data_IF_560987037107
#
_entry.id   IF_560987037107
#
_cell.length_a   1.000
_cell.length_b   1.000
_cell.length_c   1.000
_cell.angle_alpha   90.00
_cell.angle_beta   90.00
_cell.angle_gamma   90.00
#
_symmetry.space_group_name_H-M   'P 1'
#
loop_
_entity.id
_entity.type
_entity.pdbx_description
1 polymer ?
#
# COMPACT_ATOMS: atom_id res chain seq x y z
N UNK A 1 1.28 13.41 -2.19
CA UNK A 1 2.55 14.12 -3.31
C UNK A 1 2.26 14.52 -4.60
N UNK A 2 3.33 15.53 -4.97
CA UNK A 2 3.46 15.78 -6.30
C UNK A 2 4.08 15.14 -6.97
N UNK A 3 4.44 15.05 -7.94
CA UNK A 3 4.92 13.89 -9.61
C UNK A 3 6.27 14.35 -9.31
N UNK A 4 7.00 15.04 -9.50
CA UNK A 4 8.23 15.30 -9.01
C UNK A 4 8.89 15.04 -7.72
N UNK A 5 7.87 15.31 -6.79
CA UNK A 5 8.59 15.27 -5.14
C UNK A 5 8.50 13.55 -4.88
N UNK A 6 7.56 13.14 -5.82
CA UNK A 6 7.19 11.62 -5.40
C UNK A 6 8.50 10.55 -6.39
N UNK A 7 8.50 11.24 -7.19
CA UNK A 7 9.96 10.42 -8.02
C UNK A 7 11.35 10.66 -7.49
N UNK A 8 11.48 11.73 -6.43
CA UNK A 8 12.75 12.36 -6.00
C UNK A 8 12.35 11.57 -4.59
N UNK A 9 11.68 11.38 -4.05
CA UNK A 9 11.30 9.92 -2.59
C UNK A 9 11.94 9.07 -3.40
N UNK A 10 10.86 8.16 -4.33
CA UNK A 10 11.30 6.94 -4.56
C UNK A 10 13.38 6.74 -4.97
N UNK A 11 13.85 7.68 -5.49
CA UNK A 11 15.06 7.73 -5.41
C UNK A 11 16.09 8.23 -4.62
N UNK A 12 15.05 8.70 -3.55
CA UNK A 12 15.71 8.75 -1.99
C UNK A 12 16.11 7.15 -1.86
N UNK A 13 14.83 6.86 -1.69
CA UNK A 13 14.35 5.55 -1.02
C UNK A 13 15.47 4.29 -1.28
N UNK A 14 15.90 4.65 -2.77
CA UNK A 14 16.50 3.65 -3.72
C UNK A 14 17.76 4.07 -3.10
N UNK A 15 18.63 5.04 -2.44
CA UNK A 15 19.90 5.10 -2.13
C UNK A 15 20.62 5.85 -3.31
N UNK A 16 19.89 5.60 -4.19
CA UNK A 16 20.16 6.37 -5.87
C UNK A 16 21.35 7.93 -5.69
N UNK A 17 21.07 8.12 -4.73
CA UNK A 17 21.54 10.09 -4.69
C UNK A 17 22.48 9.38 -3.31
N UNK A 18 23.78 10.16 -3.17
CA UNK A 18 24.27 9.74 -2.10
C UNK A 18 23.98 11.23 -0.81
N UNK A 19 23.23 12.06 -0.98
CA UNK A 19 22.87 12.57 0.39
C UNK A 19 22.00 11.96 1.14
N UNK A 20 21.45 10.86 0.42
CA UNK A 20 20.25 10.53 1.24
C UNK A 20 20.36 8.86 1.98
N UNK A 21 21.57 8.14 2.43
CA UNK A 21 21.76 6.98 2.29
C UNK A 21 21.33 6.69 3.88
N UNK A 22 21.19 7.54 4.93
CA UNK A 22 20.96 6.91 6.20
C UNK A 22 19.83 7.01 6.53
N UNK A 23 18.77 7.78 5.88
CA UNK A 23 17.39 7.87 6.17
C UNK A 23 16.28 7.50 5.22
N UNK A 24 16.84 6.29 4.01
CA UNK A 24 16.28 5.82 3.10
C UNK A 24 15.27 4.55 3.89
N UNK A 25 14.35 3.62 2.89
CA UNK A 25 13.79 2.22 3.10
C UNK A 25 15.19 1.57 2.78
N UNK A 26 15.77 1.98 2.19
CA UNK A 26 17.47 0.48 2.31
C UNK A 26 18.59 0.95 2.96
N UNK A 27 18.31 2.66 2.98
CA UNK A 27 19.22 3.46 4.23
C UNK A 27 19.14 3.23 5.29
N UNK A 28 18.12 2.36 5.97
CA UNK A 28 18.44 1.94 7.23
C UNK A 28 18.76 0.55 7.10
N UNK A 29 19.35 -0.19 6.19
CA UNK A 29 19.90 -1.39 5.88
C UNK A 29 21.71 -1.29 5.85
N UNK A 30 22.39 0.02 6.16
CA UNK A 30 22.81 0.21 5.92
C UNK A 30 24.22 1.55 6.51
N UNK A 31 24.02 1.27 7.60
CA UNK A 31 24.19 0.60 8.85
C UNK A 31 23.22 0.39 9.44
N UNK A 32 22.93 -1.23 9.41
CA UNK A 32 21.54 -1.70 9.71
C UNK A 32 20.90 -1.18 11.36
N UNK A 33 19.66 -0.66 11.30
CA UNK A 33 19.54 -0.01 12.57
C UNK A 33 18.08 -0.50 12.76
N UNK A 34 17.36 -1.18 12.18
CA UNK A 34 16.34 -1.39 12.37
C UNK A 34 15.35 -1.17 10.71
N UNK A 35 14.40 -2.11 10.60
CA UNK A 35 13.46 -1.78 9.86
C UNK A 35 12.42 -0.34 9.71
N UNK A 36 12.32 0.87 9.07
CA UNK A 36 11.53 1.61 9.44
C UNK A 36 10.22 1.72 8.79
N UNK A 37 9.11 1.73 9.51
CA UNK A 37 7.45 1.34 8.93
C UNK A 37 7.39 2.77 8.02
N UNK A 38 7.75 4.10 8.80
CA UNK A 38 7.75 5.13 8.30
C UNK A 38 8.16 5.67 6.51
N UNK A 39 9.17 4.84 6.28
CA UNK A 39 9.58 4.44 5.35
C UNK A 39 9.24 3.78 4.00
N UNK A 40 8.17 2.53 4.42
CA UNK A 40 7.90 1.96 4.02
C UNK A 40 6.51 2.43 3.66
N UNK A 41 5.59 3.47 4.22
CA UNK A 41 4.53 4.52 3.86
C UNK A 41 5.23 5.33 2.80
N UNK A 42 5.76 6.04 2.95
CA UNK A 42 6.61 7.09 2.20
C UNK A 42 6.93 6.46 0.78
N UNK A 43 7.29 5.05 0.65
CA UNK A 43 7.75 4.73 -0.33
C UNK A 43 6.49 4.26 -1.50
N UNK A 44 5.41 3.73 -0.61
CA UNK A 44 3.83 3.36 -0.89
C UNK A 44 3.33 4.86 -1.44
N UNK A 45 3.16 5.76 -0.42
CA UNK A 45 2.28 7.35 -1.27
C UNK A 45 3.32 7.83 -2.31
N UNK A 46 4.54 7.74 -2.31
CA UNK A 46 5.23 8.26 -4.03
C UNK A 46 4.85 7.06 -5.02
N UNK A 47 5.13 5.83 -4.88
CA UNK A 47 4.64 5.05 -5.92
C UNK A 47 3.63 5.39 -6.58
N UNK A 48 2.57 5.52 -5.55
CA UNK A 48 0.67 5.76 -5.79
C UNK A 48 0.92 7.20 -6.62
N UNK A 49 1.75 8.10 -6.06
CA UNK A 49 1.46 9.52 -6.65
C UNK A 49 2.07 9.34 -8.20
N UNK A 50 3.40 8.96 -8.15
CA UNK A 50 3.49 8.59 -9.94
C UNK A 50 2.84 7.39 -10.72
N UNK A 51 1.88 7.18 -10.01
CA UNK A 51 0.90 5.86 -11.04
C UNK A 51 0.12 6.14 -12.10
N UNK A 52 -0.06 7.82 -12.07
CA UNK A 52 -1.20 7.70 -13.05
C UNK A 52 0.03 8.17 -14.82
N UNK A 53 1.55 8.27 -14.76
CA UNK A 53 2.57 8.95 -14.76
C UNK A 53 2.81 7.07 -15.68
N UNK A 54 2.62 5.99 -15.04
CA UNK A 54 3.17 4.71 -15.07
C UNK A 54 1.68 4.48 -15.73
N UNK A 55 0.92 4.32 -15.18
CA UNK A 55 -0.49 3.33 -15.58
C UNK A 55 -0.95 4.21 -17.03
N UNK A 56 -1.06 5.08 -17.69
CA UNK A 56 -1.52 5.72 -18.73
C UNK A 56 -0.36 6.01 -20.31
N UNK A 57 0.99 5.80 -19.77
CA UNK A 57 1.56 6.52 -20.99
C UNK A 57 1.97 5.48 -21.74
N UNK A 58 2.21 4.85 -22.68
CA UNK A 58 2.94 3.93 -23.82
C UNK A 58 4.55 3.72 -23.09
N UNK A 59 5.35 5.07 -23.03
CA UNK A 59 7.00 5.01 -22.73
C UNK A 59 6.78 5.53 -21.05
N UNK A 60 7.43 4.54 -20.45
CA UNK A 60 8.10 5.14 -18.60
C UNK A 60 9.13 5.68 -18.58
N UNK A 61 9.42 6.70 -17.71
CA UNK A 61 10.69 7.16 -17.18
C UNK A 61 11.63 5.71 -16.54
N UNK A 62 12.78 5.24 -17.16
CA UNK A 62 13.54 4.59 -17.16
C UNK A 62 13.77 4.70 -15.36
N UNK A 63 14.20 5.88 -14.73
CA UNK A 63 14.72 6.44 -13.68
C UNK A 63 13.52 5.43 -12.42
N UNK A 64 12.27 5.87 -12.77
CA UNK A 64 11.09 5.21 -11.78
C UNK A 64 11.16 3.47 -11.88
N UNK A 65 11.37 2.95 -12.97
CA UNK A 65 11.53 1.49 -12.69
C UNK A 65 12.63 1.60 -12.09
N UNK A 66 14.05 1.81 -12.25
CA UNK A 66 15.06 1.74 -11.64
C UNK A 66 14.99 1.76 -10.03
N UNK A 67 14.58 3.34 -9.63
CA UNK A 67 14.05 3.20 -8.25
C UNK A 67 13.90 2.17 -7.77
N UNK A 68 12.78 1.93 -8.48
CA UNK A 68 11.71 1.13 -7.57
C UNK A 68 12.53 -0.90 -7.46
N UNK A 69 12.80 -1.18 -8.60
CA UNK A 69 13.78 -2.54 -8.67
C UNK A 69 15.45 -2.52 -7.85
N UNK A 70 15.96 -1.18 -7.70
CA UNK A 70 16.72 -0.73 -6.66
C UNK A 70 16.56 -1.36 -5.39
N UNK A 71 15.12 -0.81 -5.16
CA UNK A 71 14.41 -1.04 -3.76
C UNK A 71 14.53 -2.59 -3.58
N UNK A 72 14.04 -2.60 -4.01
CA UNK A 72 13.42 -4.65 -4.00
C UNK A 72 14.24 -5.49 -4.06
N UNK A 73 15.06 -4.90 -5.33
CA UNK A 73 16.40 -6.16 -5.56
C UNK A 73 17.41 -6.15 -4.35
N UNK A 74 17.58 -4.54 -4.34
CA UNK A 74 18.96 -4.54 -2.95
C UNK A 74 18.30 -4.74 -1.30
N UNK A 75 16.43 -4.82 -1.42
CA UNK A 75 16.35 -4.80 0.02
C UNK A 75 16.30 -6.39 0.09
N UNK A 76 16.26 -7.09 -0.95
CA UNK A 76 15.84 -8.77 -0.93
C UNK A 76 17.76 -9.25 -0.50
N UNK A 77 18.40 -8.78 -1.33
CA UNK A 77 20.02 -9.27 -1.44
C UNK A 77 20.63 -8.38 -0.53
N UNK A 78 20.43 -7.57 0.19
CA UNK A 78 21.02 -7.47 1.89
C UNK A 78 20.29 -8.13 2.90
N UNK A 79 19.12 -7.86 3.48
CA UNK A 79 18.59 -8.31 4.33
C UNK A 79 17.11 -9.52 4.25
N UNK A 80 16.95 -10.07 3.07
CA UNK A 80 16.39 -11.42 3.31
C UNK A 80 16.60 -12.62 2.73
N UNK A 81 17.41 -12.80 1.63
CA UNK A 81 18.12 -14.23 1.20
C UNK A 81 19.03 -14.89 1.78
N UNK A 82 18.87 -15.86 2.34
CA UNK A 82 20.12 -17.03 2.97
C UNK A 82 21.34 -16.80 2.37
N UNK A 83 22.14 -16.41 3.14
CA UNK A 83 23.12 -15.88 3.02
C UNK A 83 23.27 -14.48 2.51
N UNK A 84 22.61 -13.73 2.39
CA UNK A 84 22.90 -12.02 2.55
C UNK A 84 23.28 -11.49 3.28
N UNK A 85 23.85 -9.91 3.22
CA UNK A 85 24.65 -9.61 4.27
C UNK A 85 24.19 -9.40 5.83
N UNK A 86 23.04 -9.01 5.99
CA UNK A 86 22.61 -8.98 7.31
C UNK A 86 22.23 -10.55 7.90
N UNK A 87 21.19 -11.33 7.09
CA UNK A 87 21.40 -12.69 7.61
C UNK A 87 22.81 -13.05 8.16
N UNK A 88 23.43 -13.32 7.33
CA UNK A 88 24.84 -14.04 7.20
C UNK A 88 26.39 -13.66 8.39
N UNK A 89 25.44 -12.48 9.06
CA UNK A 89 26.02 -11.84 9.93
C UNK A 89 25.27 -11.56 11.42
N UNK A 90 23.84 -12.58 11.21
CA UNK A 90 23.10 -12.24 12.30
C UNK A 90 22.43 -10.84 12.77
N UNK A 91 22.44 -9.42 12.18
CA UNK A 91 22.17 -8.28 12.45
C UNK A 91 20.59 -8.13 12.35
N UNK A 92 20.11 -8.98 11.46
CA UNK A 92 18.60 -8.17 11.49
C UNK A 92 17.54 -9.59 11.71
N UNK A 93 16.80 -9.25 12.78
CA UNK A 93 16.27 -10.66 13.24
C UNK A 93 14.93 -11.23 12.11
N UNK A 94 14.56 -12.13 12.78
CA UNK A 94 13.53 -13.27 11.91
C UNK A 94 12.20 -12.28 11.99
N UNK A 95 11.96 -11.76 12.48
CA UNK A 95 10.40 -10.90 12.44
C UNK A 95 10.53 -9.51 11.78
N UNK A 96 12.08 -8.91 11.85
CA UNK A 96 12.39 -8.03 10.38
C UNK A 96 12.53 -8.04 8.86
N UNK A 97 13.15 -9.73 9.29
CA UNK A 97 13.25 -10.64 7.81
C UNK A 97 11.94 -9.98 6.64
N UNK A 98 10.73 -11.27 7.95
CA UNK A 98 9.68 -11.37 7.43
C UNK A 98 8.55 -10.22 6.98
N UNK A 99 8.80 -9.12 7.47
CA UNK A 99 8.30 -7.94 7.72
C UNK A 99 8.99 -7.41 6.17
N UNK A 100 10.20 -6.69 6.46
CA UNK A 100 10.89 -6.88 4.93
C UNK A 100 10.15 -7.43 3.36
N UNK A 101 10.56 -8.56 3.70
CA UNK A 101 9.82 -9.46 2.72
C UNK A 101 8.01 -9.00 2.30
N UNK A 102 7.36 -8.95 3.03
CA UNK A 102 5.80 -8.64 3.03
C UNK A 102 5.97 -7.09 2.51
N UNK A 103 6.77 -6.10 2.94
CA UNK A 103 6.68 -4.76 2.43
C UNK A 103 7.51 -4.95 0.52
N UNK A 104 8.11 -5.58 0.43
CA UNK A 104 8.70 -5.81 -0.90
C UNK A 104 7.88 -6.01 -2.15
N UNK A 105 7.11 -7.17 -1.26
CA UNK A 105 5.79 -8.27 -2.05
C UNK A 105 5.33 -6.81 -2.38
N UNK A 106 4.52 -6.26 -1.18
CA UNK A 106 3.37 -5.25 -1.51
C UNK A 106 3.72 -4.20 -2.31
N UNK A 107 5.19 -3.59 -2.50
CA UNK A 107 5.36 -2.84 -3.69
C UNK A 107 6.08 -2.96 -5.14
N UNK A 108 6.15 -4.62 -5.42
CA UNK A 108 6.51 -4.89 -6.52
C UNK A 108 4.93 -5.23 -6.88
N UNK A 109 3.96 -5.52 -6.24
CA UNK A 109 2.07 -5.93 -6.25
C UNK A 109 1.83 -4.67 -7.12
N UNK A 110 2.07 -3.63 -6.58
CA UNK A 110 1.49 -2.55 -6.61
C UNK A 110 2.15 -1.12 -7.69
N UNK A 111 3.49 -1.90 -8.18
CA UNK A 111 4.48 -1.62 -9.20
C UNK A 111 3.57 -2.47 -10.43
N UNK A 112 3.95 -3.80 -10.67
CA UNK A 112 2.86 -4.35 -11.85
C UNK A 112 1.63 -4.00 -12.22
N UNK A 113 0.77 -3.83 -11.19
CA UNK A 113 -0.76 -3.22 -11.30
C UNK A 113 -0.64 -1.81 -11.81
N UNK A 114 0.14 -1.34 -11.52
CA UNK A 114 0.40 0.12 -12.09
C UNK A 114 1.00 0.25 -13.68
N UNK A 115 1.65 -0.89 -13.63
CA UNK A 115 2.36 -0.87 -15.42
C UNK A 115 1.32 -1.87 -16.14
N UNK A 116 0.33 -2.80 -15.48
CA UNK A 116 -0.43 -3.01 -16.61
C UNK A 116 -1.69 -1.98 -16.79
N UNK A 117 -1.60 -0.61 -15.90
CA UNK A 117 -2.42 0.19 -16.98
C UNK A 117 -3.37 0.28 -15.59
N UNK A 118 -3.55 0.04 -14.28
CA UNK A 118 -4.51 0.39 -13.33
C UNK A 118 -4.37 1.61 -12.56
N UNK A 119 -5.73 2.37 -12.26
CA UNK A 119 -5.12 3.42 -12.02
C UNK A 119 -4.97 3.14 -10.26
N UNK A 120 -4.29 4.13 -9.42
CA UNK A 120 -3.73 4.32 -8.27
C UNK A 120 -4.65 2.89 -7.09
N UNK A 121 -6.17 3.59 -7.29
CA UNK A 121 -6.49 3.41 -6.47
C UNK A 121 -7.16 1.95 -6.60
N UNK A 122 -7.71 1.18 -7.63
CA UNK A 122 -7.10 0.15 -7.44
C UNK A 122 -6.00 -0.69 -7.06
N UNK A 123 -4.94 -0.31 -7.26
CA UNK A 123 -3.33 -0.99 -6.59
C UNK A 123 -3.37 -1.01 -5.21
N UNK A 124 -4.63 -0.74 -4.45
CA UNK A 124 -3.84 -1.02 -2.65
C UNK A 124 -4.08 -1.68 -2.07
N UNK A 125 -5.10 -2.63 -2.47
CA UNK A 125 -5.64 -3.26 -1.48
C UNK A 125 -4.87 -4.22 -0.41
N UNK A 126 -3.48 -4.82 -1.40
CA UNK A 126 -2.03 -5.57 -0.16
C UNK A 126 -1.98 -4.49 0.62
N UNK A 127 -2.01 -3.15 0.77
CA UNK A 127 -1.70 -2.12 1.39
C UNK A 127 -2.62 -1.97 2.70
N UNK A 128 -3.45 -2.15 1.94
CA UNK A 128 -4.90 -1.63 2.82
C UNK A 128 -5.11 -3.10 3.48
N UNK A 129 -4.37 -4.40 3.27
CA UNK A 129 -4.61 -5.40 4.00
C UNK A 129 -3.12 -5.12 5.07
N UNK A 130 -2.03 -5.33 5.11
CA UNK A 130 -0.85 -4.42 5.33
C UNK A 130 -1.66 -3.62 6.36
N UNK A 131 -1.94 -2.51 6.26
CA UNK A 131 -2.57 -1.18 7.19
C UNK A 131 -3.46 -2.12 7.68
N UNK A 132 -4.89 -2.81 7.65
CA UNK A 132 -5.75 -3.19 8.51
C UNK A 132 -5.04 -4.32 9.60
N UNK A 133 -3.64 -4.70 9.58
CA UNK A 133 -3.46 -5.24 10.66
C UNK A 133 -2.20 -4.24 11.69
N UNK A 134 -1.16 -3.87 11.28
CA UNK A 134 -0.42 -2.79 11.62
C UNK A 134 -0.59 -1.29 11.75
N UNK A 135 -2.08 -0.52 11.48
CA UNK A 135 -1.97 0.69 10.90
C UNK A 135 -1.69 1.59 10.02
N UNK A 136 -2.12 2.82 10.20
CA UNK A 136 -1.89 3.49 8.80
C UNK A 136 -0.44 4.74 9.22
N UNK A 137 0.71 5.07 9.09
CA UNK A 137 1.10 6.10 9.35
C UNK A 137 0.97 7.05 9.09
N UNK A 138 1.49 7.90 8.71
CA UNK A 138 1.46 9.65 8.86
C UNK A 138 0.91 10.00 7.54
N UNK A 139 0.87 9.44 6.55
CA UNK A 139 0.29 9.61 5.45
C UNK A 139 -1.02 9.30 4.79
N UNK A 140 -2.22 8.55 6.55
CA UNK A 140 -3.30 8.55 5.76
C UNK A 140 -4.26 9.02 4.90
N UNK A 141 -3.94 10.89 5.38
CA UNK A 141 -4.65 11.98 4.34
C UNK A 141 -4.42 11.39 3.05
N UNK A 142 -3.30 10.98 2.46
CA UNK A 142 -3.47 10.65 0.78
C UNK A 142 -3.99 9.25 0.79
N UNK A 143 -4.57 8.57 1.54
CA UNK A 143 -5.18 7.25 1.37
C UNK A 143 -6.69 7.37 1.08
N UNK A 144 -7.15 8.49 1.90
CA UNK A 144 -8.91 8.66 2.13
C UNK A 144 -9.59 8.60 1.02
N UNK A 145 -8.82 9.51 -0.22
CA UNK A 145 -9.03 9.55 -1.29
C UNK A 145 -9.62 8.62 -2.31
N UNK A 146 -8.45 7.95 -2.38
CA UNK A 146 -7.58 6.62 -2.81
C UNK A 146 -9.08 5.54 -2.25
N UNK A 147 -9.07 5.38 -0.85
CA UNK A 147 -10.05 4.17 -0.47
C UNK A 147 -11.42 4.11 -1.03
N UNK A 148 -11.93 5.71 -1.12
CA UNK A 148 -13.17 6.08 -1.60
C UNK A 148 -13.30 5.76 -2.81
N UNK A 149 -12.50 5.83 -3.83
CA UNK A 149 -12.05 6.10 -5.15
C UNK A 149 -12.36 4.17 -4.94
N UNK A 150 -12.08 3.77 -4.48
CA UNK A 150 -11.59 1.79 -4.21
C UNK A 150 -13.08 1.26 -4.30
N UNK A 151 -13.16 1.59 -3.30
CA UNK A 151 -14.72 1.55 -2.77
C UNK A 151 -15.73 1.53 -3.98
N UNK A 152 -15.72 3.42 -4.62
CA UNK A 152 -16.77 3.25 -5.63
C UNK A 152 -16.33 2.21 -7.10
N UNK A 153 -15.21 1.61 -7.26
CA UNK A 153 -15.41 0.66 -7.72
C UNK A 153 -16.36 -0.45 -7.70
N UNK A 154 -16.88 -0.72 -9.28
CA UNK A 154 -18.03 -1.44 -9.46
C UNK A 154 -17.35 -3.12 -9.27
N UNK A 155 -16.13 -3.02 -9.93
CA UNK A 155 -14.70 -4.64 -9.65
C UNK A 155 -14.38 -4.69 -8.55
N UNK A 156 -14.67 -4.12 -7.28
CA UNK A 156 -13.87 -4.12 -6.31
C UNK A 156 -14.03 -5.74 -5.68
N UNK A 157 -15.07 -6.64 -6.17
CA UNK A 157 -14.92 -7.91 -5.38
C UNK A 157 -14.77 -8.39 -4.19
N UNK A 158 -14.11 -9.44 -3.94
CA UNK A 158 -13.67 -9.54 -2.41
C UNK A 158 -12.34 -8.55 -1.95
N UNK A 159 -11.77 -7.76 -2.82
CA UNK A 159 -10.77 -7.11 -1.71
C UNK A 159 -11.40 -5.91 -0.82
N UNK A 160 -12.93 -5.24 -1.19
CA UNK A 160 -13.65 -5.05 -0.62
C UNK A 160 -13.19 -5.19 0.92
N UNK A 161 -13.58 -6.26 1.37
CA UNK A 161 -13.00 -6.98 2.73
C UNK A 161 -11.86 -5.98 3.47
N UNK A 162 -10.66 -6.32 2.83
CA UNK A 162 -9.27 -5.65 2.92
C UNK A 162 -9.53 -3.91 2.90
N UNK A 163 -10.24 -3.34 1.99
CA UNK A 163 -10.67 -1.94 1.90
C UNK A 163 -11.61 -1.53 3.31
N UNK A 164 -12.34 -2.41 3.56
CA UNK A 164 -13.15 -1.77 4.97
C UNK A 164 -12.42 -2.24 5.90
N UNK A 165 -11.99 -2.85 6.23
CA UNK A 165 -10.55 -3.39 7.27
C UNK A 165 -10.04 -1.76 7.81
N UNK A 166 -9.16 -1.90 6.69
CA UNK A 166 -8.54 -0.12 6.22
C UNK A 166 -8.78 0.46 6.54
N UNK A 167 -9.91 1.00 6.53
CA UNK A 167 -10.97 2.16 7.21
C UNK A 167 -11.23 2.13 8.25
N UNK A 168 -11.48 1.64 8.78
CA UNK A 168 -11.54 0.93 10.25
C UNK A 168 -10.94 2.09 11.28
N UNK A 169 -9.52 1.50 10.35
CA UNK A 169 -8.23 1.89 11.66
C UNK A 169 -8.12 3.43 11.16
N UNK A 170 -8.46 4.18 10.59
CA UNK A 170 -9.08 5.76 9.77
C UNK A 170 -9.36 6.47 11.45
N UNK A 171 -10.35 5.46 11.89
CA UNK A 171 -10.97 6.32 13.13
C UNK A 171 -12.12 6.90 12.51
N UNK A 172 -12.36 7.96 13.26
CA UNK A 172 -13.01 9.19 13.16
C UNK A 172 -12.47 10.32 11.76
N UNK A 173 -11.15 10.25 11.66
CA UNK A 173 -10.96 10.84 10.03
C UNK A 173 -11.40 9.91 8.39
N UNK A 174 -11.73 8.76 8.86
CA UNK A 174 -12.35 8.51 8.12
C UNK A 174 -14.02 8.56 7.93
N UNK A 175 -14.48 9.58 8.25
CA UNK A 175 -15.78 9.97 8.31
C UNK A 175 -15.66 10.56 6.73
N UNK A 176 -15.13 11.11 6.18
CA UNK A 176 -15.02 11.21 4.95
C UNK A 176 -15.60 10.35 3.95
N UNK A 177 -14.84 8.84 3.95
CA UNK A 177 -15.60 7.97 2.82
C UNK A 177 -16.38 7.38 3.63
N UNK A 178 -17.56 8.50 4.42
CA UNK A 178 -19.12 7.28 4.71
C UNK A 178 -20.53 7.41 3.52
N UNK A 179 -19.74 8.40 2.64
CA UNK A 179 -20.61 8.59 1.48
C UNK A 179 -20.33 7.19 0.74
N UNK A 180 -18.64 6.71 0.52
CA UNK A 180 -18.78 5.88 -0.42
C UNK A 180 -19.20 4.38 -0.03
N UNK A 181 -18.63 4.73 1.50
CA UNK A 181 -19.23 3.11 1.97
C UNK A 181 -20.67 3.09 1.99
N UNK A 182 -21.44 4.09 2.53
CA UNK A 182 -22.81 4.25 1.72
C UNK A 182 -23.71 3.37 0.49
N UNK A 183 -22.55 4.01 -0.39
CA UNK A 183 -23.41 3.90 -1.74
C UNK A 183 -22.75 2.29 -2.19
N UNK A 184 -21.61 1.84 -1.32
CA UNK A 184 -21.05 0.62 -1.58
C UNK A 184 -22.08 -0.53 -0.95
N UNK A 185 -22.90 -0.54 0.00
CA UNK A 185 -23.85 -0.86 1.21
C UNK A 185 -25.03 -1.67 0.25
N UNK A 186 -24.96 -0.32 -0.72
CA UNK A 186 -26.75 -0.49 -1.38
C UNK A 186 -26.23 -1.56 -2.52
N UNK A 187 -24.87 -1.95 -2.78
CA UNK A 187 -25.05 -2.70 -4.15
C UNK A 187 -25.45 -4.32 -3.95
N UNK A 188 -26.14 -4.97 -4.95
CA UNK A 188 -25.72 -6.35 -4.81
C UNK A 188 -23.97 -6.90 -5.49
N UNK A 189 -24.08 -8.01 -4.27
CA UNK A 189 -22.64 -8.67 -4.48
C UNK A 189 -22.77 -9.86 -5.20
N UNK A 190 -21.84 -10.25 -6.00
CA UNK A 190 -22.36 -11.60 -6.64
C UNK A 190 -21.02 -12.36 -7.60
N UNK A 191 -20.29 -12.35 -6.72
CA UNK A 191 -18.47 -13.05 -6.94
C UNK A 191 -18.94 -14.71 -6.37
N UNK A 192 -19.75 -15.22 -5.94
CA UNK A 192 -19.83 -16.45 -5.72
C UNK A 192 -21.12 -16.84 -5.48
N UNK A 193 -21.54 -18.15 -5.71
CA UNK A 193 -22.71 -18.85 -5.11
C UNK A 193 -23.02 -19.33 -3.81
N UNK A 194 -23.99 -19.05 -2.94
CA UNK A 194 -25.53 -18.13 -3.25
C UNK A 194 -24.73 -16.75 -2.87
N UNK A 195 -25.50 -16.08 -3.86
CA UNK A 195 -24.96 -14.34 -3.76
C UNK A 195 -25.86 -13.59 -2.90
N UNK A 196 -26.87 -14.33 -2.14
CA UNK A 196 -27.33 -13.50 -1.18
C UNK A 196 -26.04 -13.42 0.34
N UNK A 197 -25.52 -14.77 0.60
CA UNK A 197 -24.40 -15.06 1.64
C UNK A 197 -23.08 -13.80 1.46
N UNK A 198 -22.86 -13.85 -0.08
CA UNK A 198 -21.98 -12.63 -0.31
C UNK A 198 -22.55 -11.42 -0.37
N UNK A 199 -23.61 -11.03 -0.44
CA UNK A 199 -24.57 -9.89 -0.24
C UNK A 199 -24.14 -9.24 1.92
N UNK A 200 -24.74 -10.22 2.05
CA UNK A 200 -24.65 -10.14 3.62
C UNK A 200 -23.39 -10.17 3.82
N UNK A 201 -22.48 -10.75 3.97
CA UNK A 201 -20.88 -10.72 4.44
C UNK A 201 -20.57 -9.47 3.75
N UNK A 202 -20.86 -8.47 2.71
CA UNK A 202 -20.28 -7.54 2.12
C UNK A 202 -20.58 -6.31 3.13
N UNK A 203 -21.74 -6.35 3.24
CA UNK A 203 -22.85 -5.43 4.12
C UNK A 203 -22.30 -5.18 5.54
N UNK A 204 -21.83 -6.57 6.13
CA UNK A 204 -21.10 -6.67 7.71
C UNK A 204 -19.86 -6.18 7.62
N UNK A 205 -19.13 -6.36 6.39
CA UNK A 205 -17.63 -5.60 6.43
C UNK A 205 -18.13 -4.18 6.50
N UNK A 206 -18.66 -3.42 6.09
CA UNK A 206 -19.09 -2.09 5.08
C UNK A 206 -19.41 -1.63 6.74
N UNK A 207 -20.56 -2.37 7.64
CA UNK A 207 -21.09 -1.93 8.86
C UNK A 207 -20.46 -1.41 9.51
N UNK A 208 -18.62 -2.70 9.65
CA UNK A 208 -18.23 -2.22 10.48
C UNK A 208 -17.23 -1.09 10.39
N UNK A 209 -16.96 -1.17 9.08
CA UNK A 209 -16.26 0.46 8.49
C UNK A 209 -17.04 1.74 9.13
N UNK A 210 -18.37 1.48 8.49
CA UNK A 210 -19.36 2.60 9.34
C UNK A 210 -18.90 2.64 10.60
N UNK A 211 -19.36 2.06 11.37
CA UNK A 211 -19.52 2.18 12.84
C UNK A 211 -17.89 2.79 13.23
N UNK A 212 -17.26 2.25 13.26
CA UNK A 212 -15.49 2.03 13.14
C UNK A 212 -15.21 3.99 12.96
N UNK A 213 -15.67 5.03 11.75
CA UNK A 213 -15.67 6.26 11.53
C UNK A 213 -16.22 6.91 11.75
N UNK A 214 -17.49 6.64 13.22
CA UNK A 214 -18.23 7.62 13.76
C UNK A 214 -19.74 7.81 12.95
N UNK A 215 -20.10 6.69 11.84
CA UNK A 215 -21.33 6.65 11.30
C UNK A 215 -21.96 5.83 12.40
N UNK A 216 -23.66 6.31 12.24
CA UNK A 216 -24.78 5.10 12.42
C UNK A 216 -24.31 4.29 11.06
N UNK A 217 -24.57 2.72 11.70
CA UNK A 217 -25.43 1.75 11.06
C UNK A 217 -26.93 2.37 10.33
N UNK A 218 -27.15 1.66 8.80
CA UNK A 218 -28.28 2.13 8.18
C UNK A 218 -28.91 0.72 8.40
#
# INVERSE_FOLDING_TARGET
MEYDAAKAELIRHAGITDDFYDSGFLGCLRPYNGIKACNFHSVIEALLSVGESIARPKLIERELVEAVFVITVKARNWAITDGSMLVRNQLISNEDREQMRAWIEIIEFIMLDLLQGQSSHDCIDRYCEYVAEFGWGENDAFFIPLLAAAIETEDVGDRLQGLCAAVAKLGPKGAIILSSLRRARQREWKWYEPHDRCTAEMRHFIDQAVAAVGGKSI
#
